data_IF_360371605195
#
_entry.id   IF_360371605195
#
_cell.length_a   1.000
_cell.length_b   1.000
_cell.length_c   1.000
_cell.angle_alpha   90.00
_cell.angle_beta   90.00
_cell.angle_gamma   90.00
#
_symmetry.space_group_name_H-M   'P 1'
#
loop_
_entity.id
_entity.type
_entity.pdbx_description
1 polymer ?
#
# COMPACT_ATOMS: atom_id res chain seq x y z
N UNK A 1 -11.97 4.45 -30.00
CA UNK A 1 -10.78 4.03 -30.86
C UNK A 1 -9.62 3.50 -30.36
N UNK A 2 -9.20 2.63 -30.95
CA UNK A 2 -8.14 1.97 -30.55
C UNK A 2 -6.78 2.44 -29.83
N UNK A 3 -6.47 2.17 -29.06
CA UNK A 3 -5.23 2.98 -28.16
C UNK A 3 -3.80 2.33 -29.26
N UNK A 4 -3.14 3.15 -29.40
CA UNK A 4 -1.85 2.45 -29.75
C UNK A 4 -0.92 2.10 -28.19
N UNK A 5 0.07 1.06 -28.97
CA UNK A 5 0.95 0.31 -27.97
C UNK A 5 1.71 1.59 -27.61
N UNK A 6 2.71 2.23 -27.90
CA UNK A 6 2.94 3.15 -27.17
C UNK A 6 2.02 4.09 -26.16
N UNK A 7 0.81 4.48 -26.21
CA UNK A 7 0.01 5.15 -25.48
C UNK A 7 -0.37 4.19 -24.33
N UNK A 8 -0.51 2.79 -25.04
CA UNK A 8 -0.46 1.77 -23.68
C UNK A 8 0.64 1.61 -22.67
N UNK A 9 1.88 1.80 -23.13
CA UNK A 9 3.17 1.63 -22.95
C UNK A 9 3.39 2.87 -21.76
N UNK A 10 3.16 4.12 -22.47
CA UNK A 10 3.14 5.44 -21.59
C UNK A 10 2.53 4.65 -20.64
N UNK A 11 1.18 4.55 -20.44
CA UNK A 11 0.09 4.70 -19.12
C UNK A 11 0.54 3.95 -18.28
N UNK A 12 1.13 2.42 -18.92
CA UNK A 12 1.48 1.36 -17.69
C UNK A 12 2.78 1.50 -16.94
N UNK A 13 3.46 2.72 -17.83
CA UNK A 13 4.58 2.95 -17.11
C UNK A 13 4.53 3.99 -15.91
N UNK A 14 3.46 4.76 -15.90
CA UNK A 14 2.87 5.52 -15.06
C UNK A 14 2.24 4.79 -13.67
N UNK A 15 1.94 3.71 -13.73
CA UNK A 15 1.36 2.90 -13.17
C UNK A 15 2.39 2.59 -11.62
N UNK A 16 2.38 2.64 -10.80
CA UNK A 16 3.52 2.44 -9.81
C UNK A 16 2.96 1.62 -9.10
N UNK A 17 4.06 1.00 -8.64
CA UNK A 17 3.18 -0.63 -7.44
C UNK A 17 3.62 -0.34 -6.10
N UNK A 18 4.19 0.67 -5.62
CA UNK A 18 4.49 1.61 -4.27
C UNK A 18 4.25 2.85 -4.29
N UNK A 19 4.12 3.33 -3.26
CA UNK A 19 4.04 4.89 -3.11
C UNK A 19 2.81 5.27 -3.60
N UNK A 20 1.54 4.41 -4.10
CA UNK A 20 0.77 5.06 -4.64
C UNK A 20 0.15 5.84 -3.53
N UNK A 21 -1.00 6.70 -4.13
CA UNK A 21 -1.64 7.77 -3.62
C UNK A 21 -2.09 7.35 -2.18
N UNK A 22 -2.91 6.31 -2.11
CA UNK A 22 -3.79 4.94 -1.27
C UNK A 22 -3.00 4.98 -0.02
N UNK A 23 -1.96 4.54 -0.30
CA UNK A 23 -0.60 4.01 0.53
C UNK A 23 0.14 5.26 1.04
N UNK A 24 0.09 6.52 0.55
CA UNK A 24 0.34 7.41 1.27
C UNK A 24 -0.57 8.35 2.26
N UNK A 25 -1.37 8.23 1.85
CA UNK A 25 -2.60 8.58 2.68
C UNK A 25 -2.73 7.60 3.82
N UNK A 26 -3.06 6.40 3.83
CA UNK A 26 -2.98 5.17 4.87
C UNK A 26 -1.62 5.53 5.51
N UNK A 27 -0.54 6.12 5.51
CA UNK A 27 0.82 5.76 5.76
C UNK A 27 0.36 7.14 7.10
N UNK A 28 0.34 8.54 6.30
CA UNK A 28 -0.54 9.41 6.80
C UNK A 28 -1.80 9.62 8.12
N UNK A 29 -2.51 8.77 7.59
CA UNK A 29 -2.83 8.35 9.02
C UNK A 29 -3.09 7.43 10.26
N UNK A 30 -2.36 6.46 9.39
CA UNK A 30 -1.50 5.69 10.99
C UNK A 30 -0.61 6.38 11.73
N UNK A 31 -0.20 7.54 11.04
CA UNK A 31 0.70 8.44 11.92
C UNK A 31 -0.03 9.34 12.55
N UNK A 32 -0.83 10.04 12.04
CA UNK A 32 -1.92 10.66 12.67
C UNK A 32 -2.57 10.44 14.26
N UNK A 33 -2.78 9.03 14.13
CA UNK A 33 -3.76 8.18 15.03
C UNK A 33 -2.85 7.93 16.05
N UNK A 34 -1.23 7.98 16.15
CA UNK A 34 -0.59 7.37 16.61
C UNK A 34 0.21 5.84 16.41
N UNK A 35 -0.09 5.03 15.50
CA UNK A 35 -0.11 3.95 15.25
C UNK A 35 1.44 3.94 14.56
N UNK A 36 2.55 3.27 15.01
CA UNK A 36 3.56 2.76 14.66
C UNK A 36 3.45 1.69 13.84
N UNK A 37 4.55 1.68 12.89
CA UNK A 37 4.80 0.52 11.80
C UNK A 37 5.85 0.95 11.28
N UNK A 38 6.42 -0.30 10.45
CA UNK A 38 7.39 -0.71 9.46
C UNK A 38 6.83 -0.56 7.99
N UNK A 39 7.63 0.12 7.06
CA UNK A 39 7.28 -0.63 5.80
C UNK A 39 8.24 -1.29 4.93
N UNK A 40 7.87 -1.93 4.18
CA UNK A 40 8.75 -2.85 3.53
C UNK A 40 9.27 -4.04 3.79
N UNK A 41 8.34 -4.93 4.71
CA UNK A 41 9.18 -5.58 5.34
C UNK A 41 9.16 -7.21 5.17
N UNK A 42 10.43 -7.56 4.22
CA UNK A 42 10.99 -8.42 3.93
C UNK A 42 11.12 -9.74 4.82
N UNK A 43 10.84 -9.81 6.12
CA UNK A 43 11.01 -10.80 6.82
C UNK A 43 9.55 -11.64 7.16
N UNK A 44 8.72 -11.52 6.37
CA UNK A 44 7.15 -11.72 6.69
C UNK A 44 6.75 -12.40 5.61
N UNK A 45 6.24 -13.57 5.41
CA UNK A 45 5.80 -14.39 4.63
C UNK A 45 4.64 -13.47 3.38
N UNK A 46 4.53 -13.64 2.36
CA UNK A 46 3.68 -12.33 1.44
C UNK A 46 4.37 -10.65 1.33
N UNK A 47 5.37 -10.37 2.09
CA UNK A 47 5.90 -9.20 2.54
C UNK A 47 5.24 -8.34 1.94
N UNK A 48 4.41 -7.74 3.19
CA UNK A 48 3.24 -7.13 3.63
C UNK A 48 4.36 -5.36 3.04
N UNK A 49 3.04 -4.63 2.73
CA UNK A 49 4.12 -3.34 2.65
C UNK A 49 3.86 -2.46 3.93
N UNK A 50 2.99 -2.98 4.92
CA UNK A 50 3.10 -2.28 6.19
C UNK A 50 2.81 -3.19 7.80
N UNK A 51 3.83 -3.37 8.29
CA UNK A 51 3.28 -3.73 9.15
C UNK A 51 4.12 -3.10 10.81
N UNK A 52 2.71 -3.36 12.12
CA UNK A 52 2.13 -2.83 12.96
C UNK A 52 3.48 -3.32 14.02
N UNK A 53 4.43 -2.40 14.63
CA UNK A 53 5.22 -2.76 15.73
C UNK A 53 4.57 -3.06 16.81
N UNK A 54 4.63 -4.08 17.35
CA UNK A 54 4.33 -4.01 18.86
C UNK A 54 2.63 -4.57 18.83
N UNK A 55 2.21 -4.84 18.12
CA UNK A 55 0.45 -5.11 18.28
C UNK A 55 0.28 -6.25 17.83
N UNK A 56 -0.01 -7.51 18.11
CA UNK A 56 -0.97 -8.71 17.52
C UNK A 56 -2.40 -8.35 17.82
N UNK A 57 -3.00 -7.33 16.07
CA UNK A 57 -3.99 -7.25 16.61
C UNK A 57 -4.73 -7.52 15.15
N UNK A 58 -5.16 -8.56 15.03
CA UNK A 58 -6.64 -9.58 14.17
C UNK A 58 -7.47 -7.91 13.61
N UNK A 59 -7.12 -7.21 12.13
CA UNK A 59 -7.92 -6.54 12.01
C UNK A 59 -9.00 -7.51 11.38
N UNK A 60 -10.44 -8.03 12.16
CA UNK A 60 -11.65 -8.08 11.45
C UNK A 60 -12.31 -7.14 10.93
N UNK A 61 -12.64 -6.90 9.68
CA UNK A 61 -13.44 -5.89 8.95
C UNK A 61 -14.67 -6.88 9.04
N UNK A 62 -15.38 -6.64 10.10
CA UNK A 62 -16.76 -6.84 9.89
C UNK A 62 -17.44 -5.97 9.12
N UNK A 63 -17.86 -6.09 8.05
CA UNK A 63 -19.09 -5.34 7.10
C UNK A 63 -20.17 -5.21 8.18
N UNK A 64 -20.75 -4.75 8.78
CA UNK A 64 -22.32 -4.82 9.30
C UNK A 64 -23.02 -4.17 8.04
#
# INVERSE_FOLDING_TARGET
MKKSPEQIHYNMSRIRSKDTKIEVELRKELWSRGLRYRKNVNNVPGKPDIAFIGKKKKVQTTLD
#
